data_IF_388431758987
#
_entry.id   IF_388431758987
#
_cell.length_a   1.000
_cell.length_b   1.000
_cell.length_c   1.000
_cell.angle_alpha   90.00
_cell.angle_beta   90.00
_cell.angle_gamma   90.00
#
_symmetry.space_group_name_H-M   'P 1'
#
loop_
_entity.id
_entity.type
_entity.pdbx_description
1 polymer ?
#
# COMPACT_ATOMS: atom_id res chain seq x y z
N UNK A 1 24.59 -13.98 6.08
CA UNK A 1 22.91 -14.29 5.22
C UNK A 1 22.20 -13.01 6.12
N UNK A 2 22.31 -12.81 4.66
CA UNK A 2 21.15 -11.66 4.47
C UNK A 2 19.77 -11.86 4.11
N UNK A 3 19.33 -11.66 5.35
CA UNK A 3 17.72 -11.71 5.36
C UNK A 3 17.21 -10.67 4.89
N UNK A 4 16.70 -10.40 3.80
CA UNK A 4 16.52 -9.11 3.15
C UNK A 4 15.08 -9.18 3.13
N UNK A 5 14.49 -8.70 5.06
CA UNK A 5 13.26 -8.76 5.56
C UNK A 5 12.55 -7.64 4.10
N UNK A 6 11.21 -8.59 3.93
CA UNK A 6 10.40 -7.80 2.90
C UNK A 6 9.92 -6.43 3.69
N UNK A 7 9.96 -6.53 4.93
CA UNK A 7 9.35 -5.02 5.22
C UNK A 7 10.19 -3.33 5.02
N UNK A 8 11.93 -3.97 4.74
CA UNK A 8 11.93 -2.82 4.49
C UNK A 8 12.26 -2.24 2.89
N UNK A 9 11.51 -2.80 2.21
CA UNK A 9 11.37 -3.02 0.98
C UNK A 9 10.12 -1.49 0.74
N UNK A 10 9.96 -0.72 -0.48
CA UNK A 10 8.62 -0.14 -0.47
C UNK A 10 7.64 -1.37 -1.45
N UNK A 11 6.61 -0.77 -0.56
CA UNK A 11 5.55 -1.96 -1.03
C UNK A 11 3.98 -1.89 -0.79
N UNK A 12 3.54 -1.82 -1.66
CA UNK A 12 2.07 -1.45 -1.12
C UNK A 12 1.50 -1.94 -0.31
N UNK A 13 0.34 -1.32 -0.23
CA UNK A 13 -0.72 -1.23 1.44
C UNK A 13 -0.78 -2.80 0.94
N UNK A 14 -1.23 -3.29 0.69
CA UNK A 14 -2.07 -4.40 0.77
C UNK A 14 -1.06 -5.84 0.96
N UNK A 15 0.19 -5.42 0.76
CA UNK A 15 1.26 -6.33 0.30
C UNK A 15 2.07 -6.16 1.91
N UNK A 16 1.75 -5.52 2.84
CA UNK A 16 2.12 -5.07 3.68
C UNK A 16 2.63 -6.01 4.62
N UNK A 17 3.82 -6.46 5.25
CA UNK A 17 3.65 -7.70 5.76
C UNK A 17 4.25 -7.62 7.74
N UNK A 18 3.77 -6.25 7.65
CA UNK A 18 3.50 -5.58 9.11
C UNK A 18 1.69 -5.56 9.59
N UNK A 19 1.40 -4.60 9.04
CA UNK A 19 -0.23 -4.89 8.88
C UNK A 19 -1.08 -5.37 7.71
N UNK A 20 -1.84 -6.90 8.17
CA UNK A 20 -2.47 -7.64 7.36
C UNK A 20 -3.34 -6.67 6.64
N UNK A 21 -3.49 -6.49 5.29
CA UNK A 21 -4.74 -5.95 4.47
C UNK A 21 -6.11 -6.51 5.41
N UNK A 22 -6.31 -7.33 5.20
CA UNK A 22 -7.86 -8.45 5.58
C UNK A 22 -7.98 -7.95 7.20
N UNK A 23 -6.63 -7.89 8.37
CA UNK A 23 -7.21 -7.85 9.63
C UNK A 23 -7.01 -6.73 10.11
N UNK A 24 -6.52 -6.07 10.02
CA UNK A 24 -5.87 -4.56 9.84
C UNK A 24 -6.73 -3.24 9.78
N UNK A 25 -6.78 -2.07 10.22
CA UNK A 25 -7.53 -1.30 9.15
C UNK A 25 -6.59 -0.53 7.80
N UNK A 26 -7.15 -0.38 6.96
CA UNK A 26 -6.95 -0.24 5.29
C UNK A 26 -5.97 1.59 5.98
N UNK A 27 -5.81 1.53 6.46
CA UNK A 27 -5.49 3.18 6.97
C UNK A 27 -4.11 3.12 7.51
N UNK A 28 -4.08 1.93 8.22
CA UNK A 28 -2.67 1.53 8.99
C UNK A 28 -1.59 1.50 8.05
N UNK A 29 -0.72 1.88 8.10
CA UNK A 29 0.27 1.88 7.24
C UNK A 29 1.79 1.66 8.57
N UNK A 30 2.74 1.19 7.57
CA UNK A 30 4.35 1.19 8.14
C UNK A 30 5.19 2.09 7.63
N UNK A 31 6.51 2.61 8.01
CA UNK A 31 7.40 3.64 7.30
C UNK A 31 7.55 3.31 5.46
N UNK A 32 7.49 2.04 5.01
CA UNK A 32 7.56 1.91 4.12
C UNK A 32 6.68 1.21 3.10
N UNK A 33 5.48 1.84 3.31
CA UNK A 33 4.07 1.73 2.82
C UNK A 33 4.11 2.65 1.44
N UNK A 34 3.94 2.06 0.30
CA UNK A 34 3.78 3.02 -0.72
C UNK A 34 1.84 2.98 -1.00
N UNK A 35 1.94 4.49 -1.50
CA UNK A 35 0.69 4.92 -1.92
C UNK A 35 0.34 4.23 -3.46
N UNK A 36 -0.03 3.09 -3.59
CA UNK A 36 -0.29 3.13 -4.80
C UNK A 36 -0.82 3.95 -6.34
N UNK A 37 -1.92 4.62 -6.01
CA UNK A 37 -2.30 5.68 -6.35
C UNK A 37 -1.24 6.66 -7.16
N UNK A 38 -0.48 7.47 -5.62
CA UNK A 38 0.28 8.80 -5.84
C UNK A 38 1.39 8.01 -6.45
N UNK A 39 1.66 7.04 -6.33
CA UNK A 39 3.34 6.80 -6.64
C UNK A 39 4.51 7.52 -5.63
N UNK A 40 3.80 7.37 -4.32
CA UNK A 40 4.79 7.85 -3.16
C UNK A 40 4.18 7.22 -1.71
N UNK A 41 5.91 7.70 -0.89
CA UNK A 41 5.10 7.32 0.29
C UNK A 41 3.70 7.48 1.30
N UNK A 42 3.25 6.57 1.25
CA UNK A 42 1.87 6.57 2.16
C UNK A 42 1.63 7.98 2.96
N UNK A 43 2.71 8.19 3.81
CA UNK A 43 2.57 9.63 4.92
C UNK A 43 2.84 10.43 4.07
N UNK A 44 3.03 10.73 2.65
CA UNK A 44 3.10 12.18 1.76
C UNK A 44 1.40 12.02 1.11
N UNK A 45 0.94 10.65 1.44
CA UNK A 45 -0.34 11.54 0.70
C UNK A 45 -1.60 11.66 1.21
N UNK A 46 -2.00 12.56 1.01
CA UNK A 46 -2.71 13.79 1.50
C UNK A 46 -4.30 13.12 1.09
N UNK A 47 -4.79 12.02 0.66
CA UNK A 47 -5.71 11.72 0.17
C UNK A 47 -5.53 9.77 0.83
N UNK A 48 -4.74 9.47 1.95
CA UNK A 48 -4.32 8.45 2.28
C UNK A 48 -5.78 7.62 2.75
N UNK A 49 -6.50 8.14 3.10
CA UNK A 49 -7.84 7.32 3.83
C UNK A 49 -8.46 6.84 2.89
N UNK A 50 -8.66 7.66 1.40
CA UNK A 50 -9.30 6.55 0.79
C UNK A 50 -8.39 5.63 -0.35
N UNK A 51 -7.10 6.69 -0.86
CA UNK A 51 -6.07 5.48 -1.52
C UNK A 51 -5.40 4.17 -0.63
N UNK A 52 -5.74 4.35 0.55
CA UNK A 52 -5.30 3.06 1.53
C UNK A 52 -5.83 2.17 0.73
N UNK A 53 -7.18 2.07 0.38
CA UNK A 53 -7.78 0.63 0.08
C UNK A 53 -7.46 0.52 -1.48
N UNK A 54 -6.58 1.15 -2.07
CA UNK A 54 -5.99 0.13 -3.75
C UNK A 54 -5.28 -0.63 -3.59
N UNK A 55 -6.09 -1.67 -4.27
CA UNK A 55 -5.48 -2.97 -5.10
C UNK A 55 -4.95 -2.96 -6.06
N UNK A 56 -3.70 -3.80 -6.66
CA UNK A 56 -3.40 -4.05 -7.93
C UNK A 56 -4.17 -5.45 -7.78
N UNK A 57 -4.68 -6.12 -7.20
CA UNK A 57 -5.25 -7.57 -6.80
C UNK A 57 -6.80 -7.23 -7.02
N UNK A 58 -7.16 -8.63 -7.59
CA UNK A 58 -8.72 -8.77 -7.57
C UNK A 58 -9.67 -7.89 -8.79
N UNK A 59 -10.74 -8.29 -8.24
CA UNK A 59 -11.77 -6.71 -9.30
C UNK A 59 -11.56 -5.51 -9.68
N UNK A 60 -11.27 -4.83 -8.14
CA UNK A 60 -11.10 -3.53 -8.25
C UNK A 60 -9.79 -2.83 -8.33
N UNK A 61 -8.54 -3.97 -9.23
CA UNK A 61 -7.33 -3.63 -9.92
C UNK A 61 -7.40 -2.34 -10.76
N UNK A 62 -8.43 -3.08 -11.74
CA UNK A 62 -8.44 -1.89 -13.08
C UNK A 62 -8.75 -0.60 -12.83
N UNK A 63 -9.87 -0.96 -11.97
CA UNK A 63 -10.08 1.01 -11.04
C UNK A 63 -9.01 1.77 -10.69
N UNK A 64 -8.46 0.82 -9.72
CA UNK A 64 -7.70 1.45 -8.79
C UNK A 64 -5.98 1.95 -10.04
N UNK A 65 -5.88 0.95 -10.77
CA UNK A 65 -4.92 1.66 -11.96
C UNK A 65 -4.88 2.36 -12.66
N UNK A 66 -6.59 2.61 -13.47
CA UNK A 66 -6.81 3.89 -13.85
C UNK A 66 -6.87 5.31 -13.38
N UNK A 67 -6.97 5.13 -11.51
CA UNK A 67 -6.75 6.44 -11.09
C UNK A 67 -5.37 6.59 -10.60
N UNK A 68 -4.03 5.77 -10.97
CA UNK A 68 -2.75 6.17 -10.81
C UNK A 68 -2.20 7.60 -11.39
N UNK A 69 -1.66 7.96 -10.81
CA UNK A 69 -1.23 9.45 -11.15
C UNK A 69 0.46 9.32 -12.13
#
# INVERSE_FOLDING_TARGET
TGDFNACELPHLRQDCPRHSFEASSRSTYCANCFCFVCDGPAPDCQHWLTHCQATNRGPEARKWKALRR
#
